data_IF_561613284025
#
_entry.id   IF_561613284025
#
_cell.length_a   1.000
_cell.length_b   1.000
_cell.length_c   1.000
_cell.angle_alpha   90.00
_cell.angle_beta   90.00
_cell.angle_gamma   90.00
#
_symmetry.space_group_name_H-M   'P 1'
#
loop_
_entity.id
_entity.type
_entity.pdbx_description
1 polymer ?
#
# COMPACT_ATOMS: atom_id res chain seq x y z
N UNK A 1 -4.33 -6.67 -11.63
CA UNK A 1 -4.32 -5.06 -11.40
C UNK A 1 -3.16 -4.44 -11.75
N UNK A 2 -3.53 -3.53 -12.33
CA UNK A 2 -2.44 -2.60 -12.60
C UNK A 2 -1.74 -1.40 -12.26
N UNK A 3 -0.45 -1.21 -12.21
CA UNK A 3 0.30 -0.34 -10.95
C UNK A 3 1.04 0.56 -11.68
N UNK A 4 1.61 1.35 -10.79
CA UNK A 4 2.91 2.76 -11.59
C UNK A 4 4.00 2.33 -10.60
N UNK A 5 5.04 2.66 -10.54
CA UNK A 5 5.54 2.19 -9.77
C UNK A 5 6.41 3.83 -9.22
N UNK A 6 6.44 4.12 -8.11
CA UNK A 6 6.79 5.72 -7.11
C UNK A 6 7.43 5.41 -6.66
N UNK A 7 8.29 4.07 -6.19
CA UNK A 7 9.11 3.87 -5.11
C UNK A 7 10.10 2.95 -5.84
N UNK A 8 11.14 2.98 -4.96
CA UNK A 8 11.92 1.43 -5.65
C UNK A 8 11.95 0.97 -3.68
N UNK A 9 12.10 -0.41 -3.77
CA UNK A 9 12.02 -1.44 -2.14
C UNK A 9 13.32 -1.87 -2.30
N UNK A 10 13.42 -1.94 -1.15
CA UNK A 10 14.87 -2.33 -0.41
C UNK A 10 15.02 -4.11 0.34
N UNK A 11 15.84 -4.53 0.78
CA UNK A 11 15.88 -5.84 1.77
C UNK A 11 14.84 -6.92 1.31
N UNK A 12 14.79 -6.82 0.17
CA UNK A 12 13.62 -7.57 -0.43
C UNK A 12 14.47 -9.01 -2.13
N UNK A 13 13.82 -9.67 -2.07
CA UNK A 13 13.72 -10.87 -3.43
C UNK A 13 13.38 -10.11 -4.62
N UNK A 14 14.42 -10.52 -5.76
CA UNK A 14 13.90 -10.35 -6.86
C UNK A 14 12.89 -10.19 -7.61
N UNK A 15 12.35 -9.25 -8.31
CA UNK A 15 10.74 -8.72 -8.83
C UNK A 15 9.86 -8.70 -8.27
N UNK A 16 10.15 -8.12 -7.13
CA UNK A 16 9.07 -8.02 -5.98
C UNK A 16 8.32 -6.79 -5.91
N UNK A 17 6.85 -6.52 -5.84
CA UNK A 17 6.39 -5.11 -5.86
C UNK A 17 5.71 -4.89 -5.06
N UNK A 18 5.74 -3.94 -3.90
CA UNK A 18 5.59 -3.96 -2.58
C UNK A 18 4.20 -2.18 -2.83
N UNK A 19 2.99 -3.29 -3.28
CA UNK A 19 1.68 -2.52 -3.27
C UNK A 19 1.31 -1.43 -1.89
N UNK A 20 1.23 0.10 -2.35
CA UNK A 20 0.89 1.42 -1.59
C UNK A 20 -0.46 0.67 -1.34
N UNK A 21 -0.76 -0.03 -0.51
CA UNK A 21 -2.44 -0.16 0.46
C UNK A 21 -2.12 0.23 1.87
N UNK A 22 -3.11 1.52 2.42
CA UNK A 22 -3.62 2.31 3.49
C UNK A 22 -3.38 0.63 4.45
N UNK A 23 -2.81 0.81 5.58
CA UNK A 23 -3.00 -0.11 6.79
C UNK A 23 -1.83 -1.26 6.27
N UNK A 24 -1.14 -0.84 5.59
CA UNK A 24 -0.16 -2.58 5.14
C UNK A 24 0.95 -2.55 5.90
N UNK A 25 1.25 -1.80 6.52
CA UNK A 25 2.66 -1.68 7.20
C UNK A 25 3.14 -0.61 7.04
N UNK A 26 4.17 0.28 8.01
CA UNK A 26 5.10 1.15 8.01
C UNK A 26 6.36 0.49 7.52
N UNK A 27 6.62 -0.82 7.79
CA UNK A 27 7.92 -1.20 7.51
C UNK A 27 8.96 -0.57 7.95
N UNK A 28 10.50 -0.27 7.80
CA UNK A 28 11.63 -0.32 8.08
C UNK A 28 11.60 1.44 8.49
N UNK A 29 10.57 1.91 8.10
CA UNK A 29 10.39 3.56 7.51
C UNK A 29 8.69 3.50 8.22
N UNK A 30 8.74 4.73 9.15
CA UNK A 30 7.51 4.86 9.64
C UNK A 30 7.33 6.63 9.79
N UNK A 31 7.12 6.75 8.37
CA UNK A 31 6.51 8.39 8.05
C UNK A 31 5.49 8.96 9.04
N UNK A 32 4.48 7.74 9.51
CA UNK A 32 2.88 8.10 9.26
C UNK A 32 2.63 8.57 10.59
N UNK A 33 3.84 8.09 11.53
CA UNK A 33 4.37 8.63 13.27
C UNK A 33 3.89 9.93 13.29
N UNK A 34 4.80 10.91 12.02
CA UNK A 34 4.79 12.43 11.96
C UNK A 34 4.10 12.65 11.31
N UNK A 35 3.75 12.20 10.38
CA UNK A 35 2.53 13.27 9.25
C UNK A 35 0.96 12.76 9.54
N UNK A 36 0.84 11.53 10.52
CA UNK A 36 -0.74 11.53 11.05
C UNK A 36 -1.07 11.22 12.37
N UNK A 37 -0.02 11.36 13.15
CA UNK A 37 0.36 10.53 14.73
C UNK A 37 -0.34 9.50 14.72
N UNK A 38 0.52 8.30 13.73
CA UNK A 38 0.24 7.15 13.81
C UNK A 38 0.91 6.83 15.18
N UNK A 39 0.83 5.46 15.67
CA UNK A 39 1.51 4.47 16.60
C UNK A 39 3.00 4.36 15.88
N UNK A 40 3.84 3.85 16.81
CA UNK A 40 4.97 3.83 16.67
C UNK A 40 5.57 2.46 15.44
N UNK A 41 4.91 1.75 15.67
CA UNK A 41 4.45 0.70 14.57
C UNK A 41 3.27 0.50 13.54
N UNK A 42 2.10 1.68 13.55
CA UNK A 42 1.44 2.09 12.53
C UNK A 42 0.01 1.96 13.91
N UNK A 43 -1.09 1.72 12.75
CA UNK A 43 -2.13 1.38 13.41
C UNK A 43 -2.50 -0.16 13.95
N UNK A 44 -1.32 -1.21 13.46
CA UNK A 44 -1.42 -2.36 13.65
C UNK A 44 -0.23 -2.98 14.25
N UNK A 45 0.66 -4.40 13.28
CA UNK A 45 1.71 -4.66 12.94
C UNK A 45 2.82 -3.94 12.34
N UNK A 46 3.95 -3.61 12.83
CA UNK A 46 4.90 -3.13 11.90
C UNK A 46 5.01 -3.46 10.30
N UNK A 47 5.36 -4.96 10.14
CA UNK A 47 4.72 -5.24 8.99
C UNK A 47 3.50 -5.89 9.07
N UNK A 48 2.49 -5.72 7.91
CA UNK A 48 1.48 -6.16 7.60
C UNK A 48 0.11 -5.04 8.18
N UNK A 49 0.64 -4.47 9.34
CA UNK A 49 -0.27 -3.42 10.02
C UNK A 49 -1.96 -4.12 10.52
N UNK A 50 -2.60 -3.38 9.54
CA UNK A 50 -4.39 -3.80 10.22
C UNK A 50 -3.77 -5.51 9.63
N UNK A 51 -5.14 -6.23 10.58
CA UNK A 51 -5.70 -7.42 10.11
C UNK A 51 -7.25 -7.89 9.94
N UNK A 52 -7.66 -7.03 9.79
CA UNK A 52 -8.80 -6.90 9.55
C UNK A 52 -9.28 -5.63 9.06
N UNK A 53 -10.40 -5.80 7.55
CA UNK A 53 -11.58 -4.77 7.12
C UNK A 53 -11.99 -3.89 8.34
N UNK A 54 -11.81 -4.27 9.82
CA UNK A 54 -12.78 -3.73 10.73
C UNK A 54 -11.49 -2.61 11.47
N UNK A 55 -10.88 -2.85 11.43
CA UNK A 55 -9.37 -1.92 11.77
C UNK A 55 -9.02 -0.85 10.92
N UNK A 56 -9.39 -1.12 9.64
CA UNK A 56 -9.74 0.42 8.74
C UNK A 56 -10.40 1.53 9.01
N UNK A 57 -11.38 1.20 10.38
CA UNK A 57 -12.19 2.55 10.57
C UNK A 57 -11.10 3.30 11.96
N UNK A 58 -10.06 2.73 12.21
CA UNK A 58 -9.15 3.54 13.00
C UNK A 58 -8.25 4.43 12.33
N UNK A 59 -7.90 4.14 10.86
CA UNK A 59 -7.64 5.14 10.05
C UNK A 59 -8.15 6.37 9.60
N UNK A 60 -7.80 7.58 9.81
CA UNK A 60 -8.24 8.73 8.86
C UNK A 60 -8.84 8.29 7.77
N UNK A 61 -9.83 9.51 7.83
CA UNK A 61 -11.30 9.25 6.30
C UNK A 61 -10.20 9.22 4.89
N UNK A 62 -9.68 9.83 5.16
CA UNK A 62 -8.46 10.05 4.07
C UNK A 62 -7.54 9.28 3.24
N UNK A 63 -7.62 8.01 3.90
CA UNK A 63 -6.86 6.92 3.57
C UNK A 63 -7.11 5.75 3.64
N UNK A 64 -8.65 5.69 4.65
CA UNK A 64 -9.47 4.73 4.70
C UNK A 64 -9.86 3.54 3.55
N UNK A 65 -10.30 4.45 2.59
CA UNK A 65 -10.97 3.73 1.38
C UNK A 65 -9.65 2.94 0.67
N UNK A 66 -8.65 3.34 0.96
CA UNK A 66 -6.75 2.27 0.39
C UNK A 66 -7.12 1.36 1.32
N UNK A 67 -7.11 1.47 2.66
CA UNK A 67 -7.07 0.34 3.72
C UNK A 67 -8.24 -0.71 3.21
N UNK A 68 -10.04 -0.06 2.97
CA UNK A 68 -10.58 -0.94 2.30
C UNK A 68 -10.50 -1.65 1.50
N UNK A 69 -10.12 -1.34 0.14
CA UNK A 69 -9.43 -2.08 -1.32
C UNK A 69 -8.46 -3.51 -0.27
N UNK A 70 -7.82 -3.27 0.23
CA UNK A 70 -7.17 -4.43 0.73
C UNK A 70 -7.94 -5.51 1.05
N UNK A 71 -8.83 -5.25 1.65
CA UNK A 71 -10.18 -6.17 2.32
C UNK A 71 -11.07 -6.80 1.04
N UNK A 72 -11.40 -5.39 0.44
CA UNK A 72 -12.58 -5.67 -0.46
C UNK A 72 -12.73 -6.26 -1.74
N UNK A 73 -11.48 -5.49 -2.28
CA UNK A 73 -11.08 -5.97 -3.53
C UNK A 73 -10.05 -7.42 -3.79
N UNK A 74 -8.80 -6.87 -2.81
CA UNK A 74 -7.73 -7.40 -2.88
C UNK A 74 -8.09 -8.93 -2.05
N UNK A 75 -9.02 -8.83 -1.05
CA UNK A 75 -9.68 -9.80 -0.63
C UNK A 75 -8.95 -10.49 1.04
N UNK A 76 -8.07 -9.35 1.14
CA UNK A 76 -6.99 -9.24 2.47
C UNK A 76 -6.17 -10.77 2.16
N UNK A 77 -5.40 -11.16 0.72
CA UNK A 77 -4.86 -12.17 0.76
C UNK A 77 -3.19 -11.71 1.19
N UNK A 78 -2.82 -12.54 1.33
CA UNK A 78 -1.06 -12.29 2.13
C UNK A 78 -0.06 -12.16 0.68
N UNK A 79 0.73 -11.76 0.44
CA UNK A 79 1.87 -11.68 -0.16
C UNK A 79 1.22 -12.66 -1.52
N UNK A 80 0.43 -12.39 -2.55
CA UNK A 80 -0.01 -13.29 -3.66
C UNK A 80 1.13 -13.73 -4.65
N UNK A 81 1.68 -14.15 -5.54
CA UNK A 81 2.51 -14.43 -6.45
C UNK A 81 1.67 -14.13 -7.77
N UNK A 82 1.87 -13.85 -8.80
CA UNK A 82 1.91 -13.03 -9.80
C UNK A 82 3.06 -13.34 -10.75
N UNK A 83 2.40 -12.80 -12.60
CA UNK A 83 2.80 -13.31 -13.35
C UNK A 83 2.65 -11.47 -13.82
N UNK A 84 4.09 -10.65 -14.64
CA UNK A 84 3.37 -9.46 -15.09
C UNK A 84 3.91 -8.74 -16.58
N UNK A 85 3.65 -7.79 -16.82
CA UNK A 85 4.14 -7.40 -17.83
C UNK A 85 4.26 -5.86 -17.73
N UNK A 86 5.15 -5.09 -18.50
CA UNK A 86 5.49 -3.76 -18.44
C UNK A 86 3.98 -3.03 -19.78
N UNK A 87 3.08 -2.29 -19.47
CA UNK A 87 2.53 -1.58 -20.46
C UNK A 87 2.68 0.05 -20.33
N UNK A 88 2.21 0.97 -21.57
CA UNK A 88 2.07 2.12 -21.29
C UNK A 88 1.01 2.18 -19.84
N UNK A 89 1.53 3.68 -19.24
CA UNK A 89 0.86 3.66 -17.94
C UNK A 89 -0.52 4.52 -18.71
N UNK A 90 -1.75 3.81 -17.66
CA UNK A 90 -3.27 4.71 -18.02
C UNK A 90 -3.51 5.91 -17.08
N UNK A 91 -3.91 6.81 -18.11
CA UNK A 91 -4.42 8.13 -17.82
C UNK A 91 -4.53 8.62 -16.15
N UNK A 92 -5.28 7.53 -16.02
CA UNK A 92 -5.92 7.21 -14.59
C UNK A 92 -5.20 7.47 -13.41
N UNK A 93 -3.99 7.13 -13.43
CA UNK A 93 -2.65 6.65 -12.76
C UNK A 93 -1.46 8.04 -12.87
N UNK A 94 -0.95 8.24 -14.32
CA UNK A 94 -0.50 9.66 -14.71
C UNK A 94 -1.36 10.45 -14.24
N UNK A 95 -2.53 10.60 -14.27
CA UNK A 95 -2.94 12.20 -13.51
C UNK A 95 -3.33 12.00 -12.03
N UNK A 96 -3.05 10.74 -11.48
CA UNK A 96 -2.84 11.56 -9.83
C UNK A 96 -1.30 10.79 -9.23
N UNK A 97 -0.41 10.87 -9.58
CA UNK A 97 1.34 11.04 -10.10
C UNK A 97 1.97 12.07 -10.29
N UNK A 98 1.00 12.50 -11.54
CA UNK A 98 1.47 13.74 -12.29
C UNK A 98 3.06 13.25 -13.04
N UNK A 99 3.30 11.72 -13.09
CA UNK A 99 4.67 11.44 -14.09
C UNK A 99 3.89 10.38 -14.92
N UNK A 100 4.79 10.88 -16.22
CA UNK A 100 4.67 9.87 -17.13
C UNK A 100 6.15 9.87 -17.71
N UNK A 101 6.26 8.58 -18.60
CA UNK A 101 7.93 8.27 -19.24
C UNK A 101 7.68 7.99 -20.71
#
# INVERSE_FOLDING_TARGET
>A
MIVQFTNTGHGVGAHQFDFKMSGGGTGYFNGSARQRNAPSDGWGQRYGDVSSRQQCYSLSESIRNGCLLRFDWFRGVDNPTMIYSKIPCPRELINRTECSR
#
